data_IF_881946208768
#
_entry.id   IF_881946208768
#
_cell.length_a   1.000
_cell.length_b   1.000
_cell.length_c   1.000
_cell.angle_alpha   90.00
_cell.angle_beta   90.00
_cell.angle_gamma   90.00
#
_symmetry.space_group_name_H-M   'P 1'
#
loop_
_entity.id
_entity.type
_entity.pdbx_description
1 polymer ?
#
# COMPACT_ATOMS: atom_id res chain seq x y z
N UNK A 1 8.40 -26.86 11.05
CA UNK A 1 7.98 -26.13 9.92
C UNK A 1 7.44 -24.75 9.18
N UNK A 2 8.13 -23.91 7.96
CA UNK A 2 6.84 -22.69 8.06
C UNK A 2 5.81 -22.83 7.89
N UNK A 3 4.69 -21.69 8.52
CA UNK A 3 3.46 -22.09 8.40
C UNK A 3 3.07 -21.20 7.47
N UNK A 4 2.60 -20.58 6.73
CA UNK A 4 1.34 -19.21 6.36
C UNK A 4 1.49 -18.44 7.23
N UNK A 5 1.23 -18.17 8.31
CA UNK A 5 0.90 -17.46 9.46
C UNK A 5 2.11 -17.24 10.65
N UNK A 6 3.15 -17.96 10.46
CA UNK A 6 4.26 -17.83 11.10
C UNK A 6 5.39 -16.34 10.59
N UNK A 7 5.49 -15.87 11.08
CA UNK A 7 6.59 -14.39 11.42
C UNK A 7 7.46 -14.77 10.20
N UNK A 8 8.14 -14.10 9.10
CA UNK A 8 9.11 -13.78 8.67
C UNK A 8 10.09 -12.95 8.22
N UNK A 9 11.26 -12.96 8.69
CA UNK A 9 11.97 -12.04 8.46
C UNK A 9 12.91 -11.83 7.28
N UNK A 10 12.91 -10.56 6.90
CA UNK A 10 13.72 -10.13 5.76
C UNK A 10 14.97 -9.06 5.96
N UNK A 11 16.01 -9.13 6.23
CA UNK A 11 16.84 -8.69 6.75
C UNK A 11 15.95 -7.70 8.05
N UNK A 12 16.34 -6.73 8.17
CA UNK A 12 16.07 -6.03 9.78
C UNK A 12 14.62 -5.50 9.78
N UNK A 13 13.33 -6.30 8.69
CA UNK A 13 11.93 -6.11 8.48
C UNK A 13 11.21 -7.66 8.98
N UNK A 14 10.36 -7.65 9.91
CA UNK A 14 9.81 -9.15 10.36
C UNK A 14 8.49 -8.80 9.64
N UNK A 15 7.99 -9.46 9.00
CA UNK A 15 6.77 -9.75 8.57
C UNK A 15 5.82 -10.37 9.42
N UNK A 16 4.84 -10.63 9.98
CA UNK A 16 3.52 -10.66 11.38
C UNK A 16 3.66 -12.19 10.41
N UNK A 17 3.19 -12.66 9.26
CA UNK A 17 2.81 -13.47 8.56
C UNK A 17 3.31 -13.87 7.20
N UNK A 18 3.28 -14.76 6.55
CA UNK A 18 3.11 -14.95 5.07
C UNK A 18 2.36 -14.54 3.65
N UNK A 19 1.31 -14.02 4.24
CA UNK A 19 -0.01 -13.42 3.17
C UNK A 19 0.60 -12.10 2.88
N UNK A 20 1.26 -11.81 1.72
CA UNK A 20 0.89 -10.82 1.18
C UNK A 20 0.60 -10.53 0.03
N UNK A 21 -0.13 -9.16 0.01
CA UNK A 21 -1.13 -8.41 -0.98
C UNK A 21 -0.18 -8.23 -2.07
N UNK A 22 -0.56 -8.45 -3.39
CA UNK A 22 0.05 -8.11 -4.55
C UNK A 22 0.21 -6.69 -5.09
N UNK A 23 0.87 -6.55 -5.51
CA UNK A 23 0.33 -4.67 -5.92
C UNK A 23 -0.59 -5.05 -7.54
N UNK A 24 -1.79 -3.88 -6.99
CA UNK A 24 -2.89 -3.93 -8.21
C UNK A 24 -3.40 -2.27 -8.10
N UNK A 25 -3.47 -2.03 -9.49
CA UNK A 25 -3.54 -0.50 -9.59
C UNK A 25 -4.98 -0.58 -10.13
N UNK A 26 -5.22 0.50 -9.42
CA UNK A 26 -6.79 0.37 -8.88
C UNK A 26 -7.31 1.63 -9.90
N UNK A 27 -6.59 2.39 -10.77
CA UNK A 27 -7.17 3.91 -11.55
C UNK A 27 -8.20 4.83 -10.38
N UNK A 28 -8.20 4.81 -9.61
CA UNK A 28 -9.32 5.71 -8.97
C UNK A 28 -8.25 6.92 -8.35
N UNK A 29 -7.80 7.44 -8.86
CA UNK A 29 -6.82 8.86 -8.19
C UNK A 29 -6.93 9.90 -9.24
N UNK A 30 -7.47 10.62 -8.65
CA UNK A 30 -7.02 12.18 -9.39
C UNK A 30 -6.16 13.17 -9.05
N UNK A 31 -5.69 13.56 -10.16
CA UNK A 31 -4.26 14.32 -10.39
C UNK A 31 -3.15 13.39 -9.39
N UNK A 32 -2.85 12.40 -9.48
CA UNK A 32 -1.92 11.64 -8.70
C UNK A 32 -2.49 11.13 -6.79
N UNK A 33 -3.65 11.66 -6.95
CA UNK A 33 -3.76 11.70 -5.08
C UNK A 33 -4.74 10.22 -4.84
N UNK A 34 -4.03 9.80 -3.91
CA UNK A 34 -4.82 8.81 -3.13
C UNK A 34 -6.08 9.28 -2.17
N UNK A 35 -6.82 8.59 -1.96
CA UNK A 35 -8.42 8.77 -1.46
C UNK A 35 -8.82 8.03 -0.55
N UNK A 36 -10.10 8.14 -0.19
CA UNK A 36 -10.77 7.55 0.54
C UNK A 36 -10.82 5.54 0.47
N UNK A 37 -10.88 5.43 -1.58
CA UNK A 37 -10.83 4.41 -2.06
C UNK A 37 -9.53 3.60 -1.66
N UNK A 38 -7.64 4.16 -1.69
CA UNK A 38 -7.20 3.72 -1.26
C UNK A 38 -7.17 2.95 -0.09
N UNK A 39 -7.53 3.96 0.49
CA UNK A 39 -7.73 3.87 2.62
C UNK A 39 -8.10 2.78 2.46
N UNK A 40 -9.56 2.41 1.96
CA UNK A 40 -10.46 1.22 2.46
C UNK A 40 -9.84 -0.37 1.51
N UNK A 41 -8.98 -0.03 0.41
CA UNK A 41 -8.99 -1.03 -0.82
C UNK A 41 -7.67 -1.52 0.12
N UNK A 42 -6.65 -0.71 0.63
CA UNK A 42 -5.30 -1.26 1.34
C UNK A 42 -5.57 -1.46 2.91
N UNK A 43 -6.52 -0.64 3.44
CA UNK A 43 -6.70 -0.96 4.33
C UNK A 43 -7.46 -2.56 5.25
N UNK A 44 -8.57 -2.75 3.98
CA UNK A 44 -9.16 -3.87 4.56
C UNK A 44 -8.65 -5.03 4.42
N UNK A 45 -7.48 -4.74 3.83
CA UNK A 45 -6.70 -5.97 3.67
C UNK A 45 -5.54 -6.01 4.78
N UNK A 46 -5.76 -4.88 5.84
CA UNK A 46 -4.27 -5.36 6.93
C UNK A 46 -5.32 -5.57 7.81
N UNK A 47 -6.72 -4.93 7.82
CA UNK A 47 -7.73 -5.76 8.79
C UNK A 47 -8.02 -6.80 8.43
N UNK A 48 -7.65 -7.78 7.60
CA UNK A 48 -8.16 -8.97 7.32
C UNK A 48 -6.66 -10.06 7.69
N UNK A 49 -5.74 -9.24 7.96
CA UNK A 49 -4.13 -9.94 8.66
C UNK A 49 -3.29 -10.04 7.94
N UNK A 50 -3.36 -9.56 6.35
CA UNK A 50 -1.85 -9.25 5.66
C UNK A 50 -0.96 -9.01 6.35
N UNK A 51 0.38 -9.69 6.11
CA UNK A 51 1.47 -9.28 7.03
C UNK A 51 2.04 -8.49 6.20
N UNK A 52 1.91 -8.22 4.83
CA UNK A 52 2.20 -7.74 3.68
C UNK A 52 1.41 -7.07 2.86
N UNK A 53 1.32 -5.62 2.78
CA UNK A 53 0.30 -4.71 1.60
C UNK A 53 1.31 -3.94 0.80
N UNK A 54 1.34 -4.53 -0.49
CA UNK A 54 2.05 -3.35 -1.50
C UNK A 54 1.03 -2.61 -2.16
N UNK A 55 1.16 -1.43 -2.34
CA UNK A 55 0.90 -0.46 -2.88
C UNK A 55 0.25 -0.85 -4.37
N UNK A 56 -0.33 -0.14 -5.46
CA UNK A 56 -0.25 0.15 -6.42
C UNK A 56 0.85 0.80 -7.23
N UNK A 57 1.15 0.89 -8.39
CA UNK A 57 2.18 1.66 -9.29
C UNK A 57 1.96 2.70 -9.04
N UNK A 58 3.29 3.57 -8.27
CA UNK A 58 3.04 4.59 -8.30
C UNK A 58 3.83 5.61 -8.77
N UNK A 59 3.33 6.60 -9.74
CA UNK A 59 4.45 7.34 -10.49
C UNK A 59 4.84 8.45 -10.20
N UNK A 60 6.03 8.19 -10.58
CA UNK A 60 7.65 9.62 -10.10
C UNK A 60 7.33 10.76 -10.75
N UNK A 61 6.34 10.76 -11.75
CA UNK A 61 6.17 11.61 -12.58
C UNK A 61 4.98 12.26 -13.55
N UNK A 62 4.43 12.98 -13.46
CA UNK A 62 2.84 13.00 -14.12
C UNK A 62 2.91 12.35 -15.17
N UNK A 63 3.68 12.70 -16.30
CA UNK A 63 3.90 11.43 -17.80
C UNK A 63 4.04 10.45 -17.23
N UNK A 64 4.40 9.64 -16.15
CA UNK A 64 4.84 8.32 -16.52
C UNK A 64 3.59 7.99 -15.70
N UNK A 65 2.75 8.44 -15.56
CA UNK A 65 0.69 7.12 -15.32
C UNK A 65 1.20 6.80 -16.79
N UNK A 66 0.22 5.77 -16.35
CA UNK A 66 -0.13 4.69 -17.43
C UNK A 66 -1.42 5.41 -18.09
N UNK A 67 -2.34 5.75 -17.28
CA UNK A 67 -3.94 6.43 -17.35
C UNK A 67 -3.71 7.63 -16.36
N UNK A 68 -4.45 8.63 -16.88
CA UNK A 68 -4.64 9.77 -15.58
C UNK A 68 -5.32 9.77 -14.47
N UNK A 69 -5.62 8.15 -14.37
CA UNK A 69 -6.27 7.78 -12.72
C UNK A 69 -5.32 7.35 -12.25
N UNK A 70 -3.88 7.16 -12.50
CA UNK A 70 -2.99 6.18 -11.43
C UNK A 70 -2.40 7.18 -10.61
N UNK A 71 -2.41 6.03 -9.65
CA UNK A 71 -1.82 6.75 -8.14
C UNK A 71 -0.15 7.39 -8.30
N UNK A 72 0.67 8.64 -8.24
CA UNK A 72 1.44 9.02 -7.92
C UNK A 72 1.70 9.65 -6.61
N UNK A 73 3.27 9.84 -7.05
CA UNK A 73 4.23 10.22 -5.62
C UNK A 73 5.00 11.26 -6.56
N UNK A 74 4.76 11.90 -7.29
CA UNK A 74 5.81 13.06 -7.78
C UNK A 74 5.29 14.81 -6.98
N UNK A 75 5.08 15.00 -6.17
CA UNK A 75 4.96 16.01 -5.47
C UNK A 75 4.96 15.99 -4.05
N UNK A 76 5.19 16.90 -2.99
CA UNK A 76 4.63 16.60 -1.55
C UNK A 76 3.77 16.54 -1.21
N UNK A 77 2.68 17.06 -1.58
CA UNK A 77 1.36 17.50 -1.36
C UNK A 77 0.76 15.52 -1.62
N UNK A 78 1.22 14.87 -2.21
CA UNK A 78 0.67 13.47 -2.34
C UNK A 78 1.15 12.54 -1.45
N UNK A 79 2.16 13.17 -0.23
CA UNK A 79 2.56 12.75 1.08
C UNK A 79 1.22 12.78 1.70
N UNK A 80 0.42 13.31 2.24
CA UNK A 80 -0.80 13.53 3.21
C UNK A 80 -0.95 12.01 3.32
N UNK A 81 -2.24 11.99 2.22
CA UNK A 81 -3.07 10.92 2.30
C UNK A 81 -2.41 9.90 2.38
N UNK A 82 -1.10 9.78 1.71
CA UNK A 82 -0.13 8.16 2.05
C UNK A 82 0.25 8.14 3.21
N UNK A 83 0.47 8.97 3.94
CA UNK A 83 1.27 8.71 5.48
C UNK A 83 0.00 8.30 5.91
N UNK A 84 -1.20 8.54 5.91
CA UNK A 84 -2.43 8.33 6.32
C UNK A 84 -2.62 6.98 6.64
N UNK A 85 -2.53 6.08 4.92
CA UNK A 85 -2.97 5.15 4.93
C UNK A 85 -1.84 4.19 5.34
N UNK A 86 -0.34 4.51 5.30
CA UNK A 86 0.66 3.74 6.20
C UNK A 86 0.05 3.53 7.77
N UNK A 87 0.02 4.41 8.14
CA UNK A 87 -0.12 4.84 9.51
C UNK A 87 -1.31 3.67 10.30
N UNK A 88 -2.47 4.01 9.22
CA UNK A 88 -3.84 2.98 9.05
C UNK A 88 -3.35 1.75 9.21
N UNK A 89 -2.14 1.07 7.99
CA UNK A 89 -1.87 -0.27 7.80
C UNK A 89 -0.83 -0.73 8.78
N UNK A 90 0.05 0.55 9.21
CA UNK A 90 0.89 -0.12 10.91
C UNK A 90 -0.06 -0.31 12.03
N UNK A 91 -0.69 0.63 12.10
CA UNK A 91 -1.34 0.07 13.71
C UNK A 91 -2.30 -1.20 13.28
N UNK A 92 -2.68 -2.11 12.24
CA UNK A 92 -3.07 -3.07 12.29
C UNK A 92 -2.15 -4.31 11.81
N UNK A 93 -0.57 -3.99 12.08
CA UNK A 93 0.32 -4.75 12.41
C UNK A 93 0.87 -5.33 11.07
N UNK A 94 0.46 -4.37 9.57
CA UNK A 94 0.98 -4.79 8.64
C UNK A 94 1.97 -4.32 7.93
N UNK A 95 2.71 -4.68 7.05
CA UNK A 95 4.22 -3.51 6.81
C UNK A 95 3.69 -3.93 5.33
#
# INVERSE_FOLDING_TARGET
>A
MPHLLEPLTLRSVTLPNRVGVSPMCEYSSEDGFANDWHLVHLGSRAVGGAGLVMTEAAAVEARGRITARDLGLWKDDHIEFLSRIVRFLEARGAV
#
